data_IF_823883326367
#
_entry.id   IF_823883326367
#
_cell.length_a   1.000
_cell.length_b   1.000
_cell.length_c   1.000
_cell.angle_alpha   90.00
_cell.angle_beta   90.00
_cell.angle_gamma   90.00
#
_symmetry.space_group_name_H-M   'P 1'
#
loop_
_entity.id
_entity.type
_entity.pdbx_description
1 polymer ?
#
# COMPACT_ATOMS: atom_id res chain seq x y z
N UNK A 1 21.98 -20.88 30.55
CA UNK A 1 21.13 -21.43 28.95
C UNK A 1 19.47 -21.18 29.19
N UNK A 2 19.07 -21.32 30.87
CA UNK A 2 18.00 -21.50 30.95
C UNK A 2 17.50 -19.68 31.25
N UNK A 3 18.55 -18.50 31.48
CA UNK A 3 17.65 -17.88 31.98
C UNK A 3 18.13 -16.76 30.93
N UNK A 4 19.00 -17.14 29.83
CA UNK A 4 19.03 -16.53 28.67
C UNK A 4 17.62 -17.05 27.22
N UNK A 5 17.20 -18.01 27.26
CA UNK A 5 15.86 -18.17 27.20
C UNK A 5 14.67 -17.02 27.67
N UNK A 6 14.66 -17.55 29.07
CA UNK A 6 13.27 -16.61 29.72
C UNK A 6 13.74 -15.37 29.31
N UNK A 7 14.79 -14.50 29.32
CA UNK A 7 14.94 -12.89 29.09
C UNK A 7 14.86 -13.15 27.72
N UNK A 8 14.83 -14.11 26.23
CA UNK A 8 14.38 -13.69 25.03
C UNK A 8 12.32 -13.74 25.25
N UNK A 9 12.04 -15.03 25.99
CA UNK A 9 10.29 -15.04 26.25
C UNK A 9 10.06 -13.97 26.97
N UNK A 10 10.78 -13.36 27.62
CA UNK A 10 10.10 -12.05 28.25
C UNK A 10 9.97 -10.72 27.23
N UNK A 11 11.26 -10.30 26.31
CA UNK A 11 11.29 -9.66 25.14
C UNK A 11 10.04 -10.15 24.00
N UNK A 12 9.52 -11.39 24.01
CA UNK A 12 8.64 -11.39 23.07
C UNK A 12 7.40 -11.47 23.57
N UNK A 13 7.50 -11.32 24.74
CA UNK A 13 5.45 -10.66 25.79
C UNK A 13 5.24 -9.65 25.61
N UNK A 14 6.34 -8.39 25.72
CA UNK A 14 5.83 -7.14 26.37
C UNK A 14 5.68 -6.55 24.69
N UNK A 15 6.20 -7.18 23.51
CA UNK A 15 5.47 -6.49 21.93
C UNK A 15 4.32 -6.83 21.76
N UNK A 16 3.39 -7.95 22.57
CA UNK A 16 2.17 -8.32 22.39
C UNK A 16 0.93 -8.11 22.61
N UNK A 17 0.90 -7.10 23.34
CA UNK A 17 -0.02 -6.17 23.94
C UNK A 17 -0.81 -5.11 22.69
N UNK A 18 -1.02 -5.08 21.85
CA UNK A 18 -1.28 -3.87 20.76
C UNK A 18 -0.89 -4.64 19.45
N UNK A 19 -1.46 -5.85 19.27
CA UNK A 19 -1.38 -6.28 18.11
C UNK A 19 -2.54 -7.35 18.03
N UNK A 20 -4.31 -6.63 17.34
CA UNK A 20 -5.47 -6.52 16.97
C UNK A 20 -5.47 -7.46 15.14
N UNK A 21 -4.30 -6.23 14.36
CA UNK A 21 -4.44 -6.46 12.90
C UNK A 21 -3.28 -7.06 12.45
N UNK A 22 -2.36 -7.34 12.96
CA UNK A 22 -1.12 -7.75 12.82
C UNK A 22 -1.07 -9.34 12.34
N UNK A 23 -2.12 -10.29 13.20
CA UNK A 23 -2.04 -11.54 12.94
C UNK A 23 -2.41 -12.10 11.74
N UNK A 24 -3.22 -11.76 11.19
CA UNK A 24 -3.55 -12.21 10.05
C UNK A 24 -2.55 -11.89 8.66
N UNK A 25 -1.87 -10.81 8.26
CA UNK A 25 -0.97 -10.34 8.39
C UNK A 25 0.25 -11.43 8.19
N UNK A 26 0.58 -11.81 9.41
CA UNK A 26 1.63 -12.66 9.87
C UNK A 26 1.34 -14.07 9.75
N UNK A 27 0.09 -14.09 9.65
CA UNK A 27 -0.01 -15.56 9.35
C UNK A 27 0.05 -16.02 7.88
N UNK A 28 -0.65 -14.81 7.07
CA UNK A 28 -0.61 -14.97 5.04
C UNK A 28 1.37 -15.36 5.01
N UNK A 29 1.59 -14.22 5.51
CA UNK A 29 3.63 -14.31 5.45
C UNK A 29 3.63 -15.10 5.95
N UNK A 30 3.37 -15.84 7.37
CA UNK A 30 4.12 -17.01 7.84
C UNK A 30 3.86 -18.62 7.22
N UNK A 31 2.34 -18.51 6.07
CA UNK A 31 2.47 -19.52 5.82
C UNK A 31 2.78 -19.69 4.37
N UNK A 32 2.86 -18.14 3.34
CA UNK A 32 3.91 -17.92 2.36
C UNK A 32 5.37 -18.81 3.06
N UNK A 33 5.88 -18.22 3.30
CA UNK A 33 7.25 -18.85 4.09
C UNK A 33 7.17 -20.08 4.36
N UNK A 34 6.41 -20.85 5.47
CA UNK A 34 6.15 -22.01 5.45
C UNK A 34 6.25 -23.36 3.98
N UNK A 35 5.64 -22.78 2.79
CA UNK A 35 5.42 -23.12 1.87
C UNK A 35 7.19 -23.14 1.25
N UNK A 36 7.27 -22.03 1.06
CA UNK A 36 8.72 -21.94 0.37
C UNK A 36 9.76 -22.62 1.41
N UNK A 37 10.31 -23.06 2.41
CA UNK A 37 10.26 -23.97 3.33
C UNK A 37 10.14 -25.23 2.84
N UNK A 38 9.31 -25.82 2.69
CA UNK A 38 8.64 -27.19 2.19
C UNK A 38 9.24 -27.36 1.02
N UNK A 39 9.40 -26.17 -0.04
CA UNK A 39 9.36 -26.47 -1.61
C UNK A 39 11.09 -26.81 -1.44
N UNK A 40 12.03 -25.67 -0.68
CA UNK A 40 13.17 -26.17 -0.64
C UNK A 40 13.99 -27.88 -0.03
N UNK A 41 13.09 -27.74 1.24
CA UNK A 41 14.04 -29.06 1.51
C UNK A 41 13.35 -30.27 1.14
N UNK A 42 11.66 -30.39 0.23
CA UNK A 42 11.53 -31.06 -0.75
C UNK A 42 12.66 -31.77 -1.92
N UNK A 43 12.89 -29.99 -2.39
CA UNK A 43 13.19 -30.16 -3.74
C UNK A 43 14.85 -30.42 -3.33
N UNK A 44 15.72 -30.43 -2.09
CA UNK A 44 16.88 -30.75 -1.85
C UNK A 44 16.59 -32.22 -1.90
N UNK A 45 15.39 -32.41 -0.99
CA UNK A 45 15.46 -34.52 -0.61
C UNK A 45 15.37 -34.88 -2.34
N UNK A 46 14.83 -34.81 -3.46
CA UNK A 46 14.30 -35.10 -4.59
C UNK A 46 15.92 -35.16 -4.87
N UNK A 47 16.51 -34.11 -5.00
CA UNK A 47 17.86 -33.68 -5.88
C UNK A 47 19.01 -35.01 -5.34
N UNK A 48 18.61 -35.05 -4.05
CA UNK A 48 19.51 -35.88 -3.10
C UNK A 48 19.70 -37.16 -3.86
N UNK A 49 18.35 -37.51 -3.83
CA UNK A 49 17.42 -39.04 -3.73
C UNK A 49 17.86 -39.61 -5.54
N UNK A 50 17.94 -38.64 -6.18
CA UNK A 50 17.99 -38.71 -7.98
C UNK A 50 19.48 -39.13 -8.40
N UNK A 51 20.41 -37.94 -7.47
CA UNK A 51 21.76 -37.88 -7.29
C UNK A 51 22.14 -39.63 -6.82
N UNK A 52 21.53 -40.13 -5.64
CA UNK A 52 22.34 -41.71 -5.16
C UNK A 52 21.76 -42.30 -6.07
N UNK A 53 20.30 -42.54 -6.63
CA UNK A 53 20.09 -43.22 -7.85
C UNK A 53 21.13 -43.43 -8.94
N UNK A 54 20.85 -42.59 -9.46
CA UNK A 54 22.23 -42.58 -10.59
C UNK A 54 23.42 -42.67 -10.41
N UNK A 55 24.54 -42.30 -8.89
CA UNK A 55 25.39 -42.97 -8.56
C UNK A 55 25.62 -44.27 -8.21
N UNK A 56 24.37 -44.58 -8.08
CA UNK A 56 24.29 -46.31 -8.20
C UNK A 56 24.70 -46.78 -9.69
N UNK A 57 24.50 -46.53 -10.66
CA UNK A 57 24.63 -47.13 -11.93
C UNK A 57 25.67 -46.68 -12.83
N UNK A 58 26.31 -46.17 -11.91
CA UNK A 58 27.57 -45.96 -12.80
C UNK A 58 28.58 -44.10 -11.93
N UNK A 59 29.71 -43.66 -12.60
CA UNK A 59 29.76 -42.12 -12.68
C UNK A 59 29.04 -41.48 -12.33
N UNK A 60 28.16 -40.46 -11.57
CA UNK A 60 27.22 -39.18 -11.82
C UNK A 60 27.22 -38.38 -12.17
N UNK A 61 26.74 -37.78 -13.15
CA UNK A 61 26.78 -36.73 -13.89
C UNK A 61 26.87 -35.40 -12.94
N UNK A 62 28.80 -34.71 -14.09
CA UNK A 62 28.83 -33.61 -13.25
C UNK A 62 27.63 -32.53 -13.05
N UNK A 63 26.60 -32.76 -14.39
CA UNK A 63 25.24 -31.49 -14.23
C UNK A 63 24.51 -31.73 -12.75
N UNK A 64 24.47 -33.05 -12.39
CA UNK A 64 24.04 -33.61 -10.62
C UNK A 64 24.06 -32.35 -9.55
N UNK A 65 25.69 -32.08 -9.34
CA UNK A 65 25.84 -30.81 -8.83
C UNK A 65 25.60 -30.08 -8.84
N UNK A 66 25.54 -29.27 -10.22
CA UNK A 66 24.84 -28.00 -10.41
C UNK A 66 23.56 -27.58 -9.96
N UNK A 67 22.38 -28.95 -9.82
CA UNK A 67 21.48 -28.69 -9.67
C UNK A 67 20.92 -28.11 -8.17
N UNK A 68 21.89 -28.49 -7.50
CA UNK A 68 21.83 -27.81 -5.86
C UNK A 68 22.09 -26.36 -5.60
N UNK A 69 22.03 -25.32 -7.19
CA UNK A 69 22.15 -24.30 -6.66
C UNK A 69 20.65 -24.10 -6.94
N UNK A 70 19.81 -24.58 -7.00
CA UNK A 70 18.12 -23.88 -7.78
C UNK A 70 17.99 -23.81 -6.15
N UNK A 71 17.45 -24.65 -5.24
CA UNK A 71 17.11 -24.81 -3.96
C UNK A 71 17.94 -23.66 -2.84
N UNK A 72 19.28 -23.37 -3.24
CA UNK A 72 19.82 -22.38 -2.38
C UNK A 72 19.92 -21.08 -3.39
N UNK A 73 19.45 -21.05 -4.64
CA UNK A 73 18.50 -19.59 -5.05
C UNK A 73 17.06 -19.04 -4.84
N UNK A 74 16.53 -20.19 -4.02
CA UNK A 74 15.18 -19.78 -3.71
C UNK A 74 15.36 -19.32 -2.62
N UNK A 75 16.24 -19.72 -1.68
CA UNK A 75 16.33 -19.54 0.18
C UNK A 75 17.64 -18.01 -0.44
N UNK A 76 18.11 -18.06 -0.61
CA UNK A 76 19.10 -16.20 -0.88
C UNK A 76 17.84 -15.06 -1.65
N UNK A 77 17.11 -15.93 -2.18
CA UNK A 77 16.20 -14.95 -2.84
C UNK A 77 14.97 -14.19 -2.15
N UNK A 78 14.50 -15.68 -1.29
CA UNK A 78 12.93 -15.11 -0.77
C UNK A 78 13.78 -14.80 0.84
N UNK A 79 14.90 -15.03 1.65
CA UNK A 79 15.28 -14.69 2.78
C UNK A 79 16.62 -14.16 3.07
N UNK A 80 16.98 -14.00 1.98
CA UNK A 80 18.70 -13.04 1.82
C UNK A 80 19.38 -13.99 2.57
N UNK A 81 20.31 -13.36 2.65
CA UNK A 81 21.70 -13.83 3.74
C UNK A 81 21.58 -14.30 4.51
N UNK A 82 20.67 -14.63 5.15
CA UNK A 82 20.16 -15.93 6.66
C UNK A 82 19.58 -16.97 5.86
N UNK A 83 18.54 -17.00 4.44
CA UNK A 83 18.03 -17.49 3.72
C UNK A 83 19.35 -18.69 3.22
N UNK A 84 20.15 -18.08 2.50
CA UNK A 84 20.96 -18.13 1.57
C UNK A 84 22.51 -19.28 2.59
N UNK A 85 22.56 -18.97 4.18
CA UNK A 85 23.31 -19.88 4.79
C UNK A 85 22.35 -21.29 5.20
N UNK A 86 21.29 -21.02 5.34
CA UNK A 86 20.19 -22.04 6.05
C UNK A 86 20.46 -22.86 5.00
N UNK A 87 20.02 -22.36 3.62
CA UNK A 87 19.65 -23.12 2.47
C UNK A 87 21.25 -24.08 1.98
N UNK A 88 21.97 -23.24 2.03
CA UNK A 88 23.67 -24.13 1.74
C UNK A 88 23.90 -24.66 2.63
N UNK A 89 23.76 -24.87 4.32
CA UNK A 89 23.85 -25.92 5.56
C UNK A 89 23.01 -27.10 5.04
N UNK A 90 21.64 -26.58 4.74
CA UNK A 90 20.81 -28.12 4.30
C UNK A 90 21.53 -28.71 3.46
N UNK A 91 21.55 -27.86 2.09
CA UNK A 91 22.50 -28.40 0.88
C UNK A 91 23.86 -29.26 0.89
N UNK A 92 24.42 -28.48 1.54
CA UNK A 92 25.85 -29.35 2.04
C UNK A 92 25.86 -30.45 3.06
N UNK A 93 24.68 -30.50 4.02
CA UNK A 93 24.36 -31.56 4.27
C UNK A 93 23.96 -32.60 3.87
N UNK A 94 23.11 -32.06 3.27
CA UNK A 94 22.46 -33.36 1.65
C UNK A 94 23.44 -33.67 1.07
N UNK A 95 24.67 -33.36 0.57
CA UNK A 95 25.52 -33.51 -0.37
C UNK A 95 27.18 -34.12 0.50
N UNK A 96 26.91 -34.21 1.68
CA UNK A 96 27.78 -34.84 2.71
C UNK A 96 28.47 -36.71 2.58
N UNK A 97 26.71 -37.44 1.61
CA UNK A 97 27.35 -38.76 1.87
C UNK A 97 28.24 -38.33 0.36
N UNK A 98 27.98 -37.76 -0.50
CA UNK A 98 29.09 -38.13 -1.84
C UNK A 98 30.44 -37.10 -1.76
N UNK A 99 30.36 -36.65 -0.82
CA UNK A 99 31.80 -36.16 -0.63
C UNK A 99 32.65 -37.14 0.15
N UNK A 100 32.39 -37.96 1.02
CA UNK A 100 32.78 -38.84 1.51
C UNK A 100 32.71 -40.30 1.20
N UNK A 101 31.95 -40.14 -0.12
CA UNK A 101 31.75 -41.24 -1.00
C UNK A 101 33.07 -42.39 -1.46
N UNK A 102 32.69 -43.57 -0.92
CA UNK A 102 34.28 -44.31 -1.65
C UNK A 102 34.11 -44.24 -3.29
N UNK A 103 33.28 -43.78 -3.75
CA UNK A 103 33.41 -44.42 -5.40
C UNK A 103 34.23 -43.32 -6.36
N UNK A 104 35.16 -42.41 -5.86
CA UNK A 104 36.62 -41.85 -6.54
C UNK A 104 37.87 -41.22 -5.65
N UNK A 105 38.29 -42.46 -5.89
CA UNK A 105 39.57 -42.47 -4.72
C UNK A 105 40.71 -41.31 -5.36
N UNK A 106 40.47 -40.43 -6.55
CA UNK A 106 41.61 -39.49 -7.22
C UNK A 106 41.49 -38.13 -6.20
N UNK A 107 42.70 -37.83 -6.07
CA UNK A 107 42.96 -36.05 -5.83
C UNK A 107 41.82 -35.32 -6.28
N UNK A 108 42.04 -35.47 -7.65
CA UNK A 108 41.10 -34.34 -8.44
C UNK A 108 39.78 -34.65 -8.24
N UNK A 109 38.95 -35.35 -7.70
CA UNK A 109 37.56 -35.52 -7.46
C UNK A 109 37.37 -35.37 -6.18
N UNK A 110 38.47 -35.05 -5.36
CA UNK A 110 37.70 -34.82 -3.80
C UNK A 110 37.86 -33.12 -3.91
N UNK A 111 39.54 -32.39 -4.88
CA UNK A 111 39.77 -30.90 -4.73
C UNK A 111 38.13 -30.06 -5.67
N UNK A 112 37.66 -31.04 -6.93
CA UNK A 112 36.47 -30.87 -7.49
C UNK A 112 35.17 -30.38 -6.62
N UNK A 113 35.04 -31.46 -5.76
CA UNK A 113 34.00 -31.81 -4.67
C UNK A 113 34.21 -30.50 -3.59
N UNK A 114 35.58 -30.20 -3.28
CA UNK A 114 36.08 -29.00 -2.24
C UNK A 114 35.98 -27.86 -2.78
N UNK A 115 35.72 -27.85 -4.20
CA UNK A 115 35.97 -26.40 -4.54
C UNK A 115 34.09 -26.10 -4.64
N UNK A 116 33.53 -27.07 -5.03
CA UNK A 116 32.22 -26.79 -5.28
C UNK A 116 31.56 -26.08 -4.04
N UNK A 117 31.79 -26.97 -2.87
CA UNK A 117 31.28 -26.53 -1.68
C UNK A 117 31.49 -25.43 -1.54
N UNK A 118 33.16 -25.02 -1.53
CA UNK A 118 33.29 -23.62 -1.40
C UNK A 118 32.81 -21.90 -2.24
N UNK A 119 32.56 -22.37 -3.74
CA UNK A 119 32.03 -21.44 -4.18
C UNK A 119 30.61 -21.50 -4.23
N UNK A 120 29.65 -22.57 -3.77
CA UNK A 120 28.45 -22.25 -3.36
C UNK A 120 28.45 -21.66 -1.98
N UNK A 121 29.19 -21.53 -1.20
CA UNK A 121 29.27 -21.08 0.05
C UNK A 121 29.59 -19.65 -0.42
N UNK A 122 30.86 -19.29 -0.75
CA UNK A 122 30.97 -18.02 -1.52
C UNK A 122 29.75 -17.00 -2.33
N UNK A 123 29.22 -18.56 -3.01
CA UNK A 123 27.83 -17.72 -3.58
C UNK A 123 26.58 -17.35 -3.18
N UNK A 124 26.37 -18.07 -1.88
CA UNK A 124 24.99 -17.98 -0.95
C UNK A 124 26.06 -16.50 -0.38
N UNK A 125 26.93 -16.44 0.49
CA UNK A 125 27.13 -15.04 1.07
C UNK A 125 26.60 -13.96 -0.11
N UNK A 126 28.17 -13.91 -0.64
CA UNK A 126 27.53 -13.02 -1.98
C UNK A 126 26.26 -12.13 -2.51
N UNK A 127 25.55 -13.46 -3.14
CA UNK A 127 24.46 -13.12 -3.49
C UNK A 127 23.44 -12.89 -2.33
N UNK A 128 23.49 -13.35 -1.26
CA UNK A 128 22.56 -13.18 0.40
C UNK A 128 22.64 -11.76 0.18
N UNK A 129 23.68 -11.51 0.41
CA UNK A 129 24.77 -9.78 1.04
C UNK A 129 23.91 -8.63 -0.44
N UNK A 130 23.74 -9.76 -1.48
CA UNK A 130 23.48 -8.23 -2.71
C UNK A 130 22.03 -7.97 -2.36
N UNK A 131 21.18 -9.38 -2.22
CA UNK A 131 19.89 -9.30 -2.42
C UNK A 131 19.26 -8.39 -1.04
N UNK A 132 20.61 -8.70 0.33
CA UNK A 132 19.29 -7.84 1.34
C UNK A 132 19.93 -6.31 1.09
N UNK A 133 21.10 -5.77 0.37
CA UNK A 133 21.34 -4.66 0.49
C UNK A 133 20.77 -3.65 -0.45
N UNK A 134 19.83 -4.51 -1.66
CA UNK A 134 18.84 -3.96 -2.59
C UNK A 134 17.53 -3.94 -2.16
N UNK A 135 17.23 -4.50 -1.13
CA UNK A 135 16.00 -4.44 0.01
C UNK A 135 16.04 -3.39 0.92
N UNK A 136 17.53 -2.91 1.10
CA UNK A 136 17.57 -1.98 2.25
C UNK A 136 17.47 -0.63 1.43
N UNK A 137 18.44 -0.56 -0.05
CA UNK A 137 17.92 0.43 -0.96
C UNK A 137 17.05 0.77 -1.18
N UNK A 138 16.01 0.16 -1.71
CA UNK A 138 14.53 -0.20 -1.98
C UNK A 138 13.91 0.93 -0.87
N UNK A 139 13.82 -0.20 0.47
CA UNK A 139 13.42 0.75 1.63
C UNK A 139 13.66 2.33 1.71
N UNK A 140 14.96 2.84 1.91
CA UNK A 140 15.51 3.90 1.84
C UNK A 140 15.27 4.97 1.00
N UNK A 141 14.71 4.41 -0.22
CA UNK A 141 14.38 5.11 -1.70
C UNK A 141 12.80 5.51 -1.32
N UNK A 142 12.08 4.61 -0.72
CA UNK A 142 10.85 5.19 -0.29
C UNK A 142 10.72 5.75 0.44
N UNK A 143 11.30 5.79 1.48
CA UNK A 143 11.64 6.70 2.81
C UNK A 143 12.55 8.11 2.32
N UNK A 144 13.30 7.98 1.27
CA UNK A 144 13.90 9.04 1.21
C UNK A 144 12.52 10.18 0.25
N UNK A 145 11.95 9.69 -1.18
CA UNK A 145 10.28 9.58 -1.85
C UNK A 145 9.77 10.61 -0.89
N UNK A 146 9.03 9.56 0.44
CA UNK A 146 8.22 10.17 1.60
C UNK A 146 8.61 11.32 2.29
N UNK A 147 10.55 11.77 2.06
CA UNK A 147 10.68 13.00 3.21
C UNK A 147 10.58 13.80 2.30
N UNK A 148 11.35 14.00 1.01
CA UNK A 148 11.24 14.88 -0.21
C UNK A 148 9.39 14.88 -0.41
N UNK A 149 8.81 14.65 -0.12
CA UNK A 149 7.48 14.41 -0.36
C UNK A 149 7.25 15.72 0.36
N UNK A 150 7.43 15.30 1.90
CA UNK A 150 6.71 16.15 3.09
C UNK A 150 7.38 17.50 3.11
N UNK A 151 8.90 17.47 2.87
CA UNK A 151 9.49 18.64 2.52
C UNK A 151 8.77 19.37 1.53
N UNK A 152 8.83 19.55 0.33
CA UNK A 152 7.82 20.20 -0.84
C UNK A 152 6.51 20.34 -0.27
N UNK A 153 5.84 19.89 0.32
CA UNK A 153 4.58 19.60 1.05
C UNK A 153 4.08 20.77 2.31
N UNK A 154 5.60 20.74 2.85
CA UNK A 154 5.56 21.49 3.74
C UNK A 154 5.83 23.29 4.18
N UNK A 155 6.26 23.46 2.76
CA UNK A 155 6.80 24.41 2.11
C UNK A 155 5.33 25.22 1.94
N UNK A 156 4.20 24.67 0.95
CA UNK A 156 2.85 24.78 1.11
C UNK A 156 1.80 24.83 1.82
N UNK A 157 2.33 23.80 3.18
CA UNK A 157 1.64 24.02 4.18
C UNK A 157 1.72 25.30 5.06
N UNK A 158 2.67 25.49 4.93
CA UNK A 158 3.33 26.71 6.13
C UNK A 158 2.76 28.34 5.01
N UNK A 159 2.73 28.07 3.55
CA UNK A 159 2.29 29.05 2.62
C UNK A 159 0.90 29.05 2.69
N UNK A 160 -0.10 28.46 2.87
CA UNK A 160 -1.39 28.23 2.68
C UNK A 160 -2.08 28.19 4.36
N UNK A 161 -0.92 28.52 5.19
CA UNK A 161 -1.94 28.49 7.18
C UNK A 161 -0.80 30.40 6.74
N UNK A 162 0.01 30.57 6.19
CA UNK A 162 0.37 32.02 6.12
C UNK A 162 -0.93 32.89 6.25
N UNK A 163 -1.76 32.85 5.35
CA UNK A 163 -2.36 33.51 4.37
C UNK A 163 -3.83 33.98 5.70
N UNK A 164 -4.52 32.66 5.79
CA UNK A 164 -5.55 32.79 6.74
C UNK A 164 -4.94 33.36 7.87
N UNK A 165 -4.11 33.07 8.67
CA UNK A 165 -3.40 33.91 9.81
C UNK A 165 -3.25 35.35 9.34
N UNK A 166 -2.45 35.69 7.87
CA UNK A 166 -2.34 37.26 8.03
C UNK A 166 -4.28 38.05 7.73
N UNK A 167 -4.86 37.30 7.69
CA UNK A 167 -6.72 37.86 7.57
C UNK A 167 -6.90 37.71 9.18
N UNK A 168 -6.96 36.63 9.99
CA UNK A 168 -7.25 36.91 11.73
C UNK A 168 -6.47 37.83 12.12
N UNK A 169 -5.28 38.23 11.84
CA UNK A 169 -4.29 39.41 12.20
C UNK A 169 -4.85 40.41 11.82
N UNK A 170 -5.06 41.10 10.56
CA UNK A 170 -5.45 42.00 9.68
C UNK A 170 -6.82 42.36 11.13
N UNK A 171 -8.20 41.63 10.55
CA UNK A 171 -9.46 42.20 11.34
C UNK A 171 -9.17 42.16 13.13
N UNK A 172 -8.90 41.16 13.66
CA UNK A 172 -8.16 41.37 14.74
C UNK A 172 -7.66 42.70 15.25
N UNK A 173 -6.57 43.65 14.44
CA UNK A 173 -6.34 44.70 14.30
C UNK A 173 -7.29 45.54 14.51
N UNK A 174 -7.60 45.64 13.39
CA UNK A 174 -8.89 46.55 12.68
C UNK A 174 -10.08 46.72 13.65
N UNK A 175 -10.61 45.24 14.61
CA UNK A 175 -11.43 45.29 15.18
C UNK A 175 -10.93 46.23 16.94
N UNK A 176 -9.69 46.15 17.24
CA UNK A 176 -8.75 46.49 18.54
C UNK A 176 -8.81 47.89 17.98
N UNK A 177 -8.65 48.54 16.98
CA UNK A 177 -8.35 49.73 16.70
C UNK A 177 -10.14 50.81 16.65
N UNK A 178 -11.14 49.95 16.77
CA UNK A 178 -12.65 50.45 16.30
C UNK A 178 -13.22 50.76 15.27
N UNK A 179 -12.40 50.01 13.94
CA UNK A 179 -12.45 50.20 12.29
C UNK A 179 -12.85 49.31 11.52
N UNK A 180 -14.14 49.44 11.21
CA UNK A 180 -14.67 48.64 10.41
C UNK A 180 -16.19 47.80 10.82
N UNK A 181 -16.23 47.07 10.56
CA UNK A 181 -17.58 46.20 10.68
C UNK A 181 -17.37 45.14 11.65
N UNK A 182 -17.83 44.93 12.89
CA UNK A 182 -17.30 44.17 14.08
C UNK A 182 -17.93 42.14 13.39
N UNK A 183 -19.17 42.79 12.75
CA UNK A 183 -19.64 41.39 12.29
C UNK A 183 -18.88 40.77 11.44
N UNK A 184 -18.49 41.70 10.18
CA UNK A 184 -18.05 41.14 9.32
C UNK A 184 -16.79 40.78 9.48
N UNK A 185 -15.33 41.34 10.22
CA UNK A 185 -14.53 41.09 11.19
C UNK A 185 -14.65 39.30 11.69
N UNK A 186 -15.54 39.32 12.66
CA UNK A 186 -16.04 38.32 13.05
C UNK A 186 -15.96 37.35 12.73
N UNK A 187 -16.75 37.17 11.03
CA UNK A 187 -16.90 36.09 10.26
C UNK A 187 -15.42 35.68 9.51
N UNK A 188 -14.96 36.66 9.32
CA UNK A 188 -13.37 36.82 8.15
C UNK A 188 -12.70 36.30 9.19
N UNK A 189 -12.42 35.63 10.53
CA UNK A 189 -11.75 35.69 11.36
C UNK A 189 -12.02 34.14 11.84
N UNK A 190 -13.45 33.84 11.90
CA UNK A 190 -14.20 32.29 11.87
C UNK A 190 -13.74 31.44 10.77
N UNK A 191 -14.12 32.19 9.30
CA UNK A 191 -13.82 31.09 8.49
C UNK A 191 -12.36 30.88 7.85
N UNK A 192 -11.38 32.02 8.58
CA UNK A 192 -10.10 31.73 8.64
C UNK A 192 -9.05 30.85 9.50
N UNK A 193 -9.87 31.12 10.68
CA UNK A 193 -10.11 29.72 11.48
C UNK A 193 -10.11 28.31 11.37
N UNK A 194 -11.49 28.58 10.60
CA UNK A 194 -11.85 27.15 10.31
C UNK A 194 -11.34 26.42 8.93
N UNK A 195 -10.60 27.56 8.07
CA UNK A 195 -9.97 27.35 7.09
C UNK A 195 -8.78 26.19 7.80
N UNK A 196 -7.78 27.34 8.42
CA UNK A 196 -6.63 26.65 8.83
C UNK A 196 -6.81 24.88 9.77
N UNK A 197 -7.93 25.08 10.40
CA UNK A 197 -8.28 23.26 11.12
C UNK A 197 -8.13 22.78 9.87
N UNK A 198 -9.08 22.57 8.97
CA UNK A 198 -9.44 22.16 7.87
C UNK A 198 -7.60 21.15 7.35
N UNK A 199 -6.87 22.80 7.28
CA UNK A 199 -5.45 22.46 6.25
C UNK A 199 -5.04 21.55 7.16
N UNK A 200 -4.64 21.70 8.84
CA UNK A 200 -4.13 21.00 9.73
C UNK A 200 -4.41 19.07 9.45
N UNK A 201 -6.15 19.51 9.81
CA UNK A 201 -6.25 17.88 9.73
C UNK A 201 -6.43 17.08 8.49
N UNK A 202 -6.39 17.86 7.50
CA UNK A 202 -6.24 17.00 6.16
C UNK A 202 -4.71 16.67 5.90
N UNK A 203 -3.78 17.36 6.19
CA UNK A 203 -2.60 17.02 6.54
C UNK A 203 -2.16 16.06 7.52
N UNK A 204 -2.28 16.11 8.73
CA UNK A 204 -2.50 14.54 9.38
C UNK A 204 -2.70 13.59 8.87
N UNK A 205 -4.01 13.39 8.68
CA UNK A 205 -4.53 12.31 8.32
C UNK A 205 -4.15 12.03 6.54
N UNK A 206 -3.30 13.04 5.76
CA UNK A 206 -2.42 12.29 4.94
C UNK A 206 -0.64 11.78 5.43
N UNK A 207 -0.30 12.40 6.20
CA UNK A 207 0.79 12.07 6.45
C UNK A 207 0.71 10.77 7.85
N UNK A 208 -0.49 10.26 7.93
CA UNK A 208 -0.86 9.05 8.87
C UNK A 208 -0.76 7.77 7.87
N UNK A 209 -0.02 6.70 8.32
CA UNK A 209 0.02 5.16 7.95
C UNK A 209 -1.72 4.66 8.18
N UNK A 210 -2.33 4.60 6.96
CA UNK A 210 -3.78 3.62 6.75
C UNK A 210 -2.71 2.45 7.27
N UNK A 211 -4.06 2.16 8.84
CA UNK A 211 -4.12 1.13 8.79
C UNK A 211 -5.59 1.11 8.50
N UNK A 212 -5.90 -0.06 8.26
CA UNK A 212 -7.05 -0.33 7.68
C UNK A 212 -7.67 -1.73 8.56
N UNK A 213 -9.26 -1.88 8.65
CA UNK A 213 -9.89 -2.53 9.75
C UNK A 213 -11.00 -2.97 8.56
N UNK A 214 -10.27 -4.23 7.22
CA UNK A 214 -11.17 -4.60 6.71
C UNK A 214 -12.33 -5.28 7.07
N UNK A 215 -13.12 -5.23 6.66
CA UNK A 215 -14.73 -6.23 7.00
C UNK A 215 -15.33 -6.25 6.07
N UNK A 216 -15.91 -7.80 5.58
CA UNK A 216 -17.12 -7.71 4.94
C UNK A 216 -18.36 -6.98 5.22
N UNK A 217 -18.21 -6.13 3.88
CA UNK A 217 -19.57 -5.17 3.57
C UNK A 217 -19.89 -4.70 2.85
N UNK A 218 -21.67 -4.37 3.11
CA UNK A 218 -21.88 -3.90 1.50
C UNK A 218 -21.89 -2.78 0.99
N UNK A 219 -21.20 -2.44 -0.29
CA UNK A 219 -20.93 -1.13 -0.55
C UNK A 219 -22.27 -0.29 -0.97
N UNK A 220 -23.40 -0.91 -0.87
CA UNK A 220 -25.00 -0.08 -0.90
C UNK A 220 -24.96 0.67 0.73
N UNK A 221 -24.72 0.16 1.82
CA UNK A 221 -24.78 0.97 3.04
C UNK A 221 -23.82 1.90 2.76
N UNK A 222 -22.67 1.93 2.36
CA UNK A 222 -21.41 2.66 2.13
C UNK A 222 -21.94 4.05 1.36
N UNK A 223 -22.26 3.91 0.24
CA UNK A 223 -22.66 4.86 -0.53
C UNK A 223 -23.77 5.28 -0.39
N UNK A 224 -24.84 4.91 0.61
CA UNK A 224 -26.06 5.84 0.87
C UNK A 224 -25.69 6.47 2.43
N UNK A 225 -24.38 6.48 3.12
CA UNK A 225 -23.96 7.21 4.04
C UNK A 225 -23.32 8.36 3.31
N UNK A 226 -22.51 8.34 2.37
CA UNK A 226 -21.96 9.48 1.52
C UNK A 226 -22.78 9.78 0.86
N UNK A 227 -24.04 9.82 0.39
CA UNK A 227 -24.79 10.50 -0.34
C UNK A 227 -25.60 11.09 0.64
N UNK A 228 -25.87 10.91 1.83
CA UNK A 228 -26.56 11.58 2.66
C UNK A 228 -25.54 12.91 3.70
N UNK A 229 -23.82 12.33 3.65
CA UNK A 229 -23.51 13.55 4.07
C UNK A 229 -23.00 14.50 3.00
N UNK A 230 -23.09 14.17 1.52
CA UNK A 230 -22.92 15.56 1.20
C UNK A 230 -23.80 16.18 0.37
N UNK A 231 -25.59 15.97 0.62
CA UNK A 231 -26.51 16.07 0.32
C UNK A 231 -26.46 17.83 0.34
N UNK A 232 -26.42 18.04 1.72
CA UNK A 232 -26.45 19.44 2.50
C UNK A 232 -25.73 20.57 1.62
N UNK A 233 -24.40 19.82 0.96
CA UNK A 233 -23.47 20.78 0.68
C UNK A 233 -24.00 20.80 -1.24
N UNK A 234 -24.06 20.02 -2.15
CA UNK A 234 -25.06 19.50 -3.29
C UNK A 234 -26.36 20.56 -3.32
N UNK A 235 -26.92 20.82 -2.41
CA UNK A 235 -28.12 21.71 -2.39
C UNK A 235 -28.27 23.03 -2.55
N UNK A 236 -26.62 23.39 -1.41
CA UNK A 236 -26.51 24.69 -1.29
C UNK A 236 -25.92 25.31 -2.58
N UNK A 237 -25.39 24.40 -3.48
CA UNK A 237 -24.96 24.77 -4.82
C UNK A 237 -25.61 24.97 -5.82
N UNK A 238 -26.70 24.08 -5.68
CA UNK A 238 -28.13 23.64 -6.58
C UNK A 238 -27.70 22.50 -7.38
N UNK A 239 -26.96 22.07 -7.02
CA UNK A 239 -26.41 20.22 -8.35
C UNK A 239 -27.38 18.98 -7.53
N UNK A 240 -27.51 18.35 -8.30
CA UNK A 240 -28.45 17.16 -7.97
C UNK A 240 -27.48 16.02 -7.94
N UNK A 241 -27.95 15.70 -6.64
CA UNK A 241 -26.88 14.49 -6.48
C UNK A 241 -27.99 13.06 -6.89
N UNK A 242 -27.46 11.93 -7.56
CA UNK A 242 -28.07 10.86 -7.34
C UNK A 242 -27.12 9.73 -7.45
N UNK A 243 -28.27 8.78 -7.04
CA UNK A 243 -27.37 6.73 -6.83
C UNK A 243 -27.92 6.04 -8.13
N UNK A 244 -27.34 5.42 -8.19
CA UNK A 244 -27.22 4.24 -9.43
C UNK A 244 -26.46 2.87 -9.10
N UNK A 245 -27.39 2.10 -8.22
CA UNK A 245 -27.06 0.84 -7.62
C UNK A 245 -27.53 -0.25 -7.68
N UNK A 246 -27.38 -1.46 -8.16
CA UNK A 246 -28.18 -2.50 -8.92
C UNK A 246 -28.76 -3.06 -7.54
N UNK A 247 -29.84 -3.75 -7.47
CA UNK A 247 -31.11 -4.43 -6.32
C UNK A 247 -29.79 -5.53 -5.74
N UNK A 248 -29.26 -6.21 -6.15
CA UNK A 248 -27.87 -7.09 -5.67
C UNK A 248 -27.11 -6.50 -5.03
N UNK A 249 -26.93 -7.21 -3.85
CA UNK A 249 -25.70 -7.40 -2.68
C UNK A 249 -24.45 -6.98 -3.67
N UNK A 250 -23.43 -6.00 -2.68
CA UNK A 250 -22.13 -5.69 -3.51
C UNK A 250 -20.96 -6.28 -2.67
N UNK A 251 -21.06 -7.14 -2.21
CA UNK A 251 -19.89 -7.38 -1.09
C UNK A 251 -18.66 -7.04 -0.84
N UNK A 252 -17.77 -6.67 -0.26
CA UNK A 252 -16.35 -6.57 -0.30
C UNK A 252 -15.78 -6.21 1.19
N UNK A 253 -14.71 -7.29 1.03
CA UNK A 253 -13.50 -6.33 2.46
C UNK A 253 -13.26 -5.31 2.34
N UNK A 254 -13.69 -4.40 3.08
CA UNK A 254 -13.31 -3.19 2.99
C UNK A 254 -13.92 -2.25 4.53
N UNK A 255 -12.88 -1.26 5.08
CA UNK A 255 -13.10 -0.75 6.28
C UNK A 255 -14.11 0.56 5.59
N UNK A 256 -15.13 0.38 5.95
CA UNK A 256 -16.46 1.22 6.08
C UNK A 256 -15.74 2.56 6.26
N UNK A 257 -15.71 2.96 7.16
CA UNK A 257 -15.15 4.22 7.53
C UNK A 257 -14.13 5.03 6.52
N UNK A 258 -12.54 4.48 6.34
CA UNK A 258 -12.10 4.85 5.42
C UNK A 258 -12.49 4.97 3.67
N UNK A 259 -13.76 4.01 3.40
CA UNK A 259 -13.85 4.18 2.21
C UNK A 259 -14.74 5.03 1.78
N UNK A 260 -15.79 5.07 3.04
CA UNK A 260 -17.10 6.43 2.96
C UNK A 260 -16.31 8.10 2.77
N UNK A 261 -15.25 7.81 3.46
CA UNK A 261 -14.16 8.52 3.44
C UNK A 261 -13.62 9.18 2.05
N UNK A 262 -13.19 7.87 1.77
CA UNK A 262 -12.50 8.25 0.12
C UNK A 262 -13.69 8.33 -1.18
N UNK A 263 -14.95 8.42 -1.04
CA UNK A 263 -15.86 8.01 -1.71
C UNK A 263 -16.29 9.88 -1.31
N UNK A 264 -16.48 9.95 -0.34
CA UNK A 264 -16.98 11.66 -0.07
C UNK A 264 -15.76 12.73 -0.23
N UNK A 265 -14.67 12.62 -0.61
CA UNK A 265 -13.99 13.17 -1.43
C UNK A 265 -13.99 13.35 -2.92
N UNK A 266 -14.30 12.03 -3.32
CA UNK A 266 -14.41 11.98 -4.63
C UNK A 266 -15.75 12.85 -4.94
N UNK A 267 -17.01 12.53 -4.21
CA UNK A 267 -18.22 13.36 -4.78
C UNK A 267 -17.93 14.99 -4.43
N UNK A 268 -17.58 14.94 -3.53
CA UNK A 268 -17.50 16.70 -3.11
C UNK A 268 -16.51 17.74 -4.02
N UNK A 269 -15.56 16.74 -4.22
CA UNK A 269 -14.89 17.36 -5.89
C UNK A 269 -15.74 17.58 -7.01
N UNK A 270 -16.06 16.65 -7.63
CA UNK A 270 -17.75 16.51 -8.12
C UNK A 270 -18.45 17.82 -8.34
N UNK A 271 -19.04 17.89 -6.96
CA UNK A 271 -20.35 18.82 -6.62
C UNK A 271 -19.19 20.38 -6.67
N UNK A 272 -18.09 20.75 -6.15
CA UNK A 272 -17.64 22.30 -6.16
C UNK A 272 -16.73 22.25 -7.95
N UNK A 273 -16.96 20.85 -8.27
CA UNK A 273 -16.44 21.45 -10.11
C UNK A 273 -17.45 21.88 -11.07
N UNK A 274 -19.18 21.43 -10.10
CA UNK A 274 -19.97 21.58 -10.94
C UNK A 274 -20.74 22.88 -10.65
N UNK A 275 -21.77 23.15 -11.46
CA UNK A 275 -22.87 24.73 -11.23
C UNK A 275 -23.72 24.69 -10.95
N UNK A 276 -24.86 25.19 -10.28
CA UNK A 276 -26.44 24.97 -10.39
C UNK A 276 -26.93 24.20 -11.40
N UNK A 277 -28.09 23.68 -11.55
CA UNK A 277 -28.63 22.42 -12.37
C UNK A 277 -27.92 21.39 -13.05
N UNK A 278 -26.65 21.10 -12.46
CA UNK A 278 -25.61 20.22 -13.01
C UNK A 278 -26.19 19.13 -12.09
N UNK A 279 -25.43 18.51 -12.55
CA UNK A 279 -25.81 16.42 -12.12
C UNK A 279 -24.60 15.55 -11.89
N UNK A 280 -24.74 15.19 -10.06
CA UNK A 280 -22.90 14.03 -9.48
C UNK A 280 -23.83 12.62 -9.87
N UNK A 281 -23.62 11.72 -9.94
CA UNK A 281 -24.26 10.63 -10.12
C UNK A 281 -23.06 9.51 -9.79
N UNK A 282 -23.55 8.76 -9.07
CA UNK A 282 -22.43 7.97 -7.87
C UNK A 282 -23.42 6.58 -8.46
N UNK A 283 -22.52 5.77 -9.35
CA UNK A 283 -23.15 4.56 -9.65
C UNK A 283 -21.95 3.19 -8.94
N UNK A 284 -22.48 1.87 -9.21
CA UNK A 284 -21.92 0.83 -8.56
C UNK A 284 -22.46 -0.15 -9.19
N UNK A 285 -21.43 -0.97 -9.94
CA UNK A 285 -22.10 -2.04 -10.57
C UNK A 285 -20.89 -3.14 -10.36
N UNK A 286 -21.34 -4.66 -10.54
CA UNK A 286 -19.89 -5.77 -10.35
C UNK A 286 -19.49 -6.16 -11.33
N UNK A 287 -18.55 -6.05 -12.18
CA UNK A 287 -17.77 -6.54 -13.06
C UNK A 287 -16.61 -7.40 -13.41
N UNK A 288 -17.09 -8.55 -13.40
CA UNK A 288 -16.32 -10.17 -13.02
C UNK A 288 -15.88 -10.68 -11.58
N UNK A 289 -14.48 -9.94 -11.07
CA UNK A 289 -14.07 -10.57 -10.13
C UNK A 289 -14.11 -8.86 -9.19
N UNK A 290 -14.00 -7.80 -10.00
CA UNK A 290 -14.37 -6.41 -9.03
C UNK A 290 -15.60 -5.90 -8.88
N UNK A 291 -15.67 -5.11 -8.37
CA UNK A 291 -16.60 -4.19 -7.80
C UNK A 291 -16.39 -2.75 -8.18
N UNK A 292 -16.76 -2.43 -9.50
CA UNK A 292 -16.62 -0.89 -9.67
C UNK A 292 -17.81 0.17 -9.57
N UNK A 293 -16.96 1.08 -8.57
CA UNK A 293 -17.71 2.42 -8.64
C UNK A 293 -17.37 3.87 -9.41
N UNK A 294 -18.37 4.67 -9.87
CA UNK A 294 -18.33 5.10 -10.46
C UNK A 294 -19.10 7.22 -10.07
N UNK A 295 -17.99 7.65 -9.85
CA UNK A 295 -18.45 8.95 -10.03
C UNK A 295 -18.67 10.18 -11.01
N UNK A 296 -19.29 10.76 -11.66
CA UNK A 296 -19.46 11.17 -12.41
C UNK A 296 -20.43 12.08 -12.37
N UNK A 297 -19.75 13.16 -12.57
CA UNK A 297 -20.06 14.68 -13.18
C UNK A 297 -20.33 15.39 -14.30
N UNK A 298 -20.77 16.32 -14.69
CA UNK A 298 -21.14 17.48 -16.11
C UNK A 298 -21.26 18.28 -15.37
N UNK A 299 -19.67 18.73 -14.43
CA UNK A 299 -19.15 20.06 -14.16
C UNK A 299 -18.15 20.75 -15.20
N UNK A 300 -17.02 21.08 -14.94
CA UNK A 300 -15.98 22.29 -15.66
C UNK A 300 -14.82 21.01 -16.62
N UNK A 301 -14.80 20.09 -16.25
CA UNK A 301 -14.01 19.23 -16.99
C UNK A 301 -12.53 19.49 -16.09
N UNK A 302 -11.29 19.07 -16.76
CA UNK A 302 -10.14 18.73 -15.98
C UNK A 302 -9.40 19.38 -17.89
N UNK A 303 -8.50 20.49 -17.89
CA UNK A 303 -7.27 20.29 -18.76
C UNK A 303 -6.46 19.16 -18.37
N UNK A 304 -5.83 19.13 -19.21
CA UNK A 304 -4.29 18.24 -19.62
C UNK A 304 -3.42 17.96 -18.29
N UNK A 305 -3.09 19.07 -17.84
CA UNK A 305 -1.94 19.25 -17.11
C UNK A 305 -2.49 18.69 -15.75
N UNK A 306 -3.95 19.54 -15.26
CA UNK A 306 -4.65 18.90 -14.17
C UNK A 306 -4.62 17.37 -13.84
N UNK A 307 -5.18 16.92 -15.04
CA UNK A 307 -5.65 15.54 -15.01
C UNK A 307 -4.28 14.69 -14.95
N UNK A 308 -2.96 15.11 -15.40
CA UNK A 308 -1.60 14.26 -15.14
C UNK A 308 -1.24 15.06 -13.35
N UNK A 309 -2.06 15.64 -12.66
CA UNK A 309 -1.56 16.12 -11.40
C UNK A 309 -2.61 15.69 -10.47
N UNK A 310 -3.61 15.55 -10.63
CA UNK A 310 -5.34 15.53 -9.87
C UNK A 310 -4.70 14.54 -8.61
N UNK A 311 -3.72 13.62 -8.54
CA UNK A 311 -3.79 12.83 -7.38
C UNK A 311 -2.30 13.25 -6.73
N UNK A 312 -1.65 14.31 -7.28
CA UNK A 312 -0.30 15.20 -6.64
C UNK A 312 -0.82 15.52 -5.00
N UNK A 313 -0.31 15.35 -4.25
CA UNK A 313 -0.68 15.90 -3.24
C UNK A 313 -0.41 17.56 -3.14
N UNK A 314 -1.57 18.25 -2.29
CA UNK A 314 -1.50 20.03 -2.50
C UNK A 314 -1.23 20.38 -3.94
N UNK A 315 -1.67 19.14 -5.14
CA UNK A 315 -2.36 20.20 -5.99
C UNK A 315 -3.71 20.57 -6.46
N UNK A 316 -3.65 21.77 -6.52
CA UNK A 316 -5.22 22.59 -6.51
C UNK A 316 -4.91 23.54 -7.71
N UNK A 317 -6.12 24.03 -8.26
CA UNK A 317 -5.86 25.04 -9.07
C UNK A 317 -7.36 25.75 -8.46
N UNK A 318 -8.27 25.35 -7.06
CA UNK A 318 -8.84 26.06 -6.31
C UNK A 318 -8.61 26.77 -5.66
N UNK A 319 -8.87 27.63 -4.91
CA UNK A 319 -8.53 29.18 -4.42
C UNK A 319 -8.20 28.35 -2.88
N UNK A 320 -9.60 27.48 -2.76
CA UNK A 320 -9.73 26.99 -1.14
C UNK A 320 -9.75 25.93 -1.25
N UNK A 321 -9.36 24.96 -2.39
CA UNK A 321 -9.00 23.81 -2.03
C UNK A 321 -7.35 22.86 -1.39
N UNK A 322 -7.30 22.48 -0.18
CA UNK A 322 -5.84 21.85 0.33
C UNK A 322 -5.30 21.15 -0.86
N UNK A 323 -5.80 20.43 -2.11
CA UNK A 323 -5.71 19.32 -2.96
C UNK A 323 -4.90 17.83 -2.51
N UNK A 324 -5.57 17.85 -1.26
CA UNK A 324 -5.35 16.66 -0.07
C UNK A 324 -6.42 15.38 -0.61
N UNK A 325 -7.19 15.81 -0.81
CA UNK A 325 -8.68 14.88 -1.32
C UNK A 325 -8.63 13.94 -2.18
N UNK A 326 -7.98 14.31 -3.33
CA UNK A 326 -7.68 13.05 -4.65
C UNK A 326 -6.55 12.27 -4.00
N UNK A 327 -5.54 12.63 -3.43
CA UNK A 327 -4.33 11.92 -3.03
C UNK A 327 -4.73 10.65 -1.99
N UNK A 328 -5.80 11.73 -1.07
CA UNK A 328 -6.24 10.96 0.35
C UNK A 328 -6.77 9.41 -0.43
N UNK A 329 -7.96 9.91 -1.02
CA UNK A 329 -8.83 8.48 -1.70
C UNK A 329 -8.31 7.63 -2.56
N UNK A 330 -7.10 8.40 -3.29
CA UNK A 330 -6.06 7.12 -4.19
C UNK A 330 -5.43 6.93 -2.73
N UNK A 331 -5.17 7.01 -1.59
CA UNK A 331 -4.32 6.43 -1.04
C UNK A 331 -4.86 5.48 -0.21
N UNK A 332 -6.33 5.66 0.01
CA UNK A 332 -7.69 4.58 0.62
C UNK A 332 -7.45 3.28 -0.46
N UNK A 333 -7.92 3.71 -1.73
CA UNK A 333 -8.40 2.70 -2.44
C UNK A 333 -7.44 1.69 -2.80
N UNK A 334 -6.18 2.52 -2.92
CA UNK A 334 -4.50 1.40 -3.00
C UNK A 334 -4.55 0.52 -2.11
N UNK A 335 -4.94 0.95 -0.91
CA UNK A 335 -4.71 0.76 0.37
C UNK A 335 -5.56 -0.23 0.44
N UNK A 336 -6.62 -0.64 -0.10
CA UNK A 336 -7.69 -1.84 -0.04
C UNK A 336 -7.47 -2.68 -1.10
N UNK A 337 -6.31 -2.54 -2.09
CA UNK A 337 -5.48 -3.76 -3.20
C UNK A 337 -6.67 -3.37 -4.34
N UNK A 338 -7.49 -2.36 -4.24
CA UNK A 338 -8.21 -1.79 -5.62
C UNK A 338 -7.50 -0.38 -6.30
N UNK A 339 -7.59 0.09 -7.67
CA UNK A 339 -7.25 0.89 -8.48
C UNK A 339 -8.00 2.00 -8.35
N UNK A 340 -8.03 3.25 -9.24
CA UNK A 340 -8.41 4.47 -8.79
C UNK A 340 -7.94 5.28 -10.47
N UNK A 341 -8.66 5.17 -11.32
CA UNK A 341 -8.66 5.96 -12.98
C UNK A 341 -9.78 6.74 -13.06
N UNK A 342 -9.24 7.99 -13.59
CA UNK A 342 -10.05 9.32 -14.26
C UNK A 342 -10.43 9.56 -15.55
N UNK A 343 -11.69 9.90 -15.97
CA UNK A 343 -11.48 10.43 -17.47
C UNK A 343 -12.07 12.11 -17.33
N UNK A 344 -11.26 13.08 -17.87
CA UNK A 344 -12.08 14.09 -17.87
C UNK A 344 -11.36 14.83 -18.90
N UNK A 345 -12.79 15.87 -19.73
CA UNK A 345 -12.41 16.77 -20.76
C UNK A 345 -13.31 17.65 -20.67
N UNK A 346 -12.31 19.03 -20.52
CA UNK A 346 -12.66 20.24 -20.30
C UNK A 346 -14.39 20.99 -20.80
N UNK A 347 -15.34 21.10 -19.83
CA UNK A 347 -16.82 21.48 -20.75
C UNK A 347 -17.49 20.00 -20.79
N UNK A 348 -16.98 19.23 -20.86
CA UNK A 348 -17.69 17.84 -20.40
C UNK A 348 -17.69 16.96 -19.05
N UNK A 349 -17.53 17.74 -18.03
CA UNK A 349 -17.60 16.87 -16.88
C UNK A 349 -16.34 15.97 -16.44
N UNK A 350 -16.10 15.22 -15.43
CA UNK A 350 -15.37 14.33 -14.73
C UNK A 350 -16.20 12.85 -14.62
N UNK A 351 -15.44 11.83 -15.20
CA UNK A 351 -16.18 10.48 -14.19
C UNK A 351 -14.35 9.75 -13.88
N UNK A 352 -15.08 9.81 -12.49
CA UNK A 352 -13.88 8.93 -11.80
C UNK A 352 -14.20 7.33 -10.97
N UNK A 353 -13.25 6.19 -11.34
CA UNK A 353 -13.29 4.92 -11.79
C UNK A 353 -12.61 4.43 -10.51
N UNK A 354 -12.76 3.94 -9.79
CA UNK A 354 -12.81 2.80 -8.43
C UNK A 354 -13.26 1.44 -8.74
N UNK A 355 -11.88 1.10 -8.99
CA UNK A 355 -12.15 -0.76 -8.83
C UNK A 355 -11.68 -1.53 -7.70
N UNK A 356 -12.38 -2.09 -6.87
CA UNK A 356 -12.01 -2.75 -5.82
C UNK A 356 -12.23 -4.39 -5.85
N UNK A 357 -11.54 -4.91 -5.01
CA UNK A 357 -11.58 -6.58 -5.35
C UNK A 357 -13.30 -7.09 -5.07
N UNK A 358 -13.71 -7.75 -5.37
CA UNK A 358 -15.36 -8.58 -5.24
C UNK A 358 -14.79 -9.84 -4.47
N UNK A 359 -15.95 -10.23 -3.32
CA UNK A 359 -15.87 -11.61 -2.60
C UNK A 359 -16.29 -12.16 -3.40
N UNK A 360 -16.00 -13.51 -3.56
CA UNK A 360 -16.46 -14.73 -4.37
C UNK A 360 -18.24 -15.15 -3.86
N UNK A 361 -19.16 -15.05 -4.65
CA UNK A 361 -20.42 -14.73 -5.01
C UNK A 361 -20.22 -16.11 -3.74
N UNK A 362 -21.18 -16.55 -2.67
CA UNK A 362 -21.11 -17.82 -2.05
C UNK A 362 -22.52 -18.29 -2.94
N UNK A 363 -22.37 -19.26 -3.36
CA UNK A 363 -23.67 -20.52 -3.85
C UNK A 363 -24.37 -20.32 -2.61
N UNK A 364 -25.92 -20.34 -2.81
CA UNK A 364 -26.72 -20.29 -2.02
C UNK A 364 -27.33 -21.64 -2.27
#
# INVERSE_FOLDING_TARGET
>A
MKAFLQSALVRLKIGRKNQGIGADLEEGMATGDRIYVSIIVTLSFVITSLHFWLSGAGSPPIVLEEIYYIPLFLGIFRFGLRGGLWTYGLVSLAYAPFFFGIWSTGWVAILDRFLHLLFSGIFAVLAGLLIDRERQREKQSEKDRYLAGIGQVATTIVHDLKNPLITILGFSRRMREGKGNMDKAAHAIWDSAERMQNIVENTLDFARPIKLDTKEEDLRGILDNVIACCKMKAEEVGVTLSLEVPANSLKTAVDSCQMERALTNLVNNSIEASTEGQKVTISAERAAKNLVIRVTDTGMGMDRETLENVFVPYYSKKSKGTGLGMAIAKKIVEGHSGKITLESRVGHGTEVIVELPALPLTKR
#
